data_IF_922601783025
#
_entry.id   IF_922601783025
#
_cell.length_a   1.000
_cell.length_b   1.000
_cell.length_c   1.000
_cell.angle_alpha   90.00
_cell.angle_beta   90.00
_cell.angle_gamma   90.00
#
_symmetry.space_group_name_H-M   'P 1'
#
loop_
_entity.id
_entity.type
_entity.pdbx_description
1 polymer ?
#
# COMPACT_ATOMS: atom_id res chain seq x y z
N UNK A 1 -41.19 29.95 -20.18
CA UNK A 1 -39.63 30.36 -20.36
C UNK A 1 -39.36 28.67 -19.21
N UNK A 2 -38.63 27.69 -19.85
CA UNK A 2 -37.78 26.76 -18.67
C UNK A 2 -37.00 27.53 -17.68
N UNK A 3 -37.27 26.66 -16.29
CA UNK A 3 -36.92 26.58 -15.40
C UNK A 3 -36.61 25.59 -14.52
N UNK A 4 -35.48 25.75 -13.72
CA UNK A 4 -34.91 24.61 -13.01
C UNK A 4 -34.14 23.46 -13.90
N UNK A 5 -33.74 22.23 -13.74
CA UNK A 5 -33.09 20.97 -13.97
C UNK A 5 -34.04 20.73 -15.27
N UNK A 6 -33.30 20.52 -16.55
CA UNK A 6 -33.90 20.16 -17.56
C UNK A 6 -33.63 19.06 -18.34
N UNK A 7 -33.96 18.03 -19.18
CA UNK A 7 -33.11 17.58 -20.13
C UNK A 7 -33.62 17.83 -21.30
N UNK A 8 -32.70 18.49 -22.40
CA UNK A 8 -32.89 18.65 -23.56
C UNK A 8 -32.48 17.84 -24.84
N UNK A 9 -33.57 17.03 -25.43
CA UNK A 9 -33.07 15.45 -26.22
C UNK A 9 -32.51 15.99 -27.25
N UNK A 10 -33.03 17.20 -27.73
CA UNK A 10 -31.50 17.50 -28.78
C UNK A 10 -29.87 17.64 -29.37
N UNK A 11 -29.31 16.99 -30.06
CA UNK A 11 -27.93 17.08 -29.93
C UNK A 11 -27.37 16.10 -29.04
N UNK A 12 -27.75 14.87 -28.93
CA UNK A 12 -27.21 13.68 -28.47
C UNK A 12 -27.73 13.82 -26.57
N UNK A 13 -28.68 14.33 -26.53
CA UNK A 13 -29.58 14.55 -24.85
C UNK A 13 -28.34 15.21 -24.10
N UNK A 14 -28.70 15.99 -23.23
CA UNK A 14 -28.03 16.60 -22.27
C UNK A 14 -29.12 17.03 -21.20
N UNK A 15 -28.52 17.16 -20.05
CA UNK A 15 -28.89 17.90 -19.05
C UNK A 15 -28.73 19.26 -18.58
N UNK A 16 -29.04 20.53 -18.25
CA UNK A 16 -29.39 21.62 -18.74
C UNK A 16 -29.97 22.07 -17.46
N UNK A 17 -29.13 23.22 -16.36
CA UNK A 17 -30.06 24.15 -15.52
C UNK A 17 -30.62 25.31 -16.04
N UNK A 18 -31.80 25.59 -16.36
CA UNK A 18 -32.17 27.24 -16.28
C UNK A 18 -32.47 27.71 -14.59
N UNK A 19 -31.71 28.77 -14.40
CA UNK A 19 -31.67 29.32 -13.30
C UNK A 19 -33.42 29.77 -12.72
N UNK A 20 -33.85 29.61 -11.80
CA UNK A 20 -35.27 29.33 -11.45
C UNK A 20 -36.42 31.04 -11.38
N UNK A 21 -35.20 32.01 -11.09
CA UNK A 21 -35.52 33.55 -11.10
C UNK A 21 -35.46 34.01 -12.48
N UNK A 22 -34.30 33.89 -13.19
CA UNK A 22 -33.78 34.88 -14.62
C UNK A 22 -34.49 33.87 -15.54
N UNK A 23 -34.18 32.98 -15.26
CA UNK A 23 -34.31 31.68 -16.52
C UNK A 23 -33.12 31.55 -17.50
N UNK A 24 -31.86 32.27 -16.80
CA UNK A 24 -30.62 32.18 -17.59
C UNK A 24 -30.17 30.66 -17.49
N UNK A 25 -29.35 30.16 -18.63
CA UNK A 25 -28.61 28.70 -18.41
C UNK A 25 -27.42 29.08 -17.53
N UNK A 26 -27.46 28.27 -16.94
CA UNK A 26 -25.82 28.15 -16.25
C UNK A 26 -24.99 27.46 -16.84
N UNK A 27 -23.64 28.28 -16.84
CA UNK A 27 -22.53 27.69 -17.30
C UNK A 27 -21.37 27.56 -16.23
N UNK A 28 -20.11 27.22 -16.03
CA UNK A 28 -19.45 27.12 -14.69
C UNK A 28 -19.96 26.13 -13.66
N UNK A 29 -19.50 26.37 -12.52
CA UNK A 29 -19.34 25.85 -11.14
C UNK A 29 -20.80 26.45 -10.54
N UNK A 30 -21.99 25.78 -9.72
CA UNK A 30 -22.96 26.33 -9.45
C UNK A 30 -23.67 25.90 -8.49
N UNK A 31 -24.09 26.77 -7.11
CA UNK A 31 -24.60 25.94 -6.32
C UNK A 31 -26.27 26.32 -6.17
N UNK A 32 -26.77 24.89 -6.57
CA UNK A 32 -28.49 24.99 -6.90
C UNK A 32 -28.97 24.85 -5.52
N UNK A 33 -30.28 25.70 -5.14
CA UNK A 33 -30.79 25.06 -3.90
C UNK A 33 -32.55 25.95 -4.13
N UNK A 34 -32.97 25.04 -5.39
CA UNK A 34 -34.31 25.34 -5.21
C UNK A 34 -35.48 24.54 -4.51
N UNK A 35 -34.80 23.07 -4.64
CA UNK A 35 -35.88 21.75 -4.02
C UNK A 35 -34.71 21.28 -3.22
N UNK A 36 -35.65 20.37 -2.43
CA UNK A 36 -34.71 19.04 -1.79
C UNK A 36 -33.87 18.15 -2.54
N UNK A 37 -33.88 18.18 -3.65
CA UNK A 37 -33.34 17.08 -4.56
C UNK A 37 -32.10 17.88 -5.12
N UNK A 38 -32.29 19.17 -5.70
CA UNK A 38 -31.49 19.71 -6.48
C UNK A 38 -30.36 20.76 -5.56
N UNK A 39 -30.29 20.61 -4.37
CA UNK A 39 -29.85 21.19 -3.09
C UNK A 39 -28.37 20.67 -3.30
N UNK A 40 -27.05 21.69 -3.66
CA UNK A 40 -25.60 20.85 -3.76
C UNK A 40 -25.22 21.62 -5.17
N UNK A 41 -23.45 21.34 -5.22
CA UNK A 41 -22.87 22.13 -6.40
C UNK A 41 -22.66 21.06 -7.82
N UNK A 42 -22.80 22.32 -8.55
CA UNK A 42 -23.06 21.58 -9.95
C UNK A 42 -22.00 22.04 -10.88
N UNK A 43 -21.46 21.15 -11.86
CA UNK A 43 -20.53 21.71 -12.79
C UNK A 43 -21.47 22.02 -13.89
N UNK A 44 -21.76 22.76 -14.71
CA UNK A 44 -22.34 22.79 -16.17
C UNK A 44 -20.84 23.57 -17.21
N UNK A 45 -21.04 22.80 -18.30
CA UNK A 45 -20.07 23.19 -19.51
C UNK A 45 -19.89 24.45 -20.17
N UNK A 46 -18.68 25.26 -19.66
CA UNK A 46 -18.83 26.62 -20.23
C UNK A 46 -19.52 27.22 -21.74
N UNK A 47 -19.30 26.03 -22.55
CA UNK A 47 -19.50 26.70 -23.82
C UNK A 47 -21.16 26.14 -24.24
N UNK A 48 -21.58 24.83 -23.27
CA UNK A 48 -22.90 24.20 -23.73
C UNK A 48 -23.92 24.26 -22.96
N UNK A 49 -23.52 24.26 -21.53
CA UNK A 49 -24.42 24.42 -20.79
C UNK A 49 -24.85 22.74 -20.26
N UNK A 50 -23.98 21.94 -20.69
CA UNK A 50 -24.27 20.47 -20.29
C UNK A 50 -24.11 19.96 -19.11
N UNK A 51 -24.38 19.92 -17.95
CA UNK A 51 -24.46 19.27 -16.65
C UNK A 51 -23.18 17.85 -17.08
N UNK A 52 -22.50 18.20 -15.79
CA UNK A 52 -20.97 17.46 -15.87
C UNK A 52 -21.71 16.18 -14.51
N UNK A 53 -20.86 14.93 -15.61
CA UNK A 53 -21.17 14.14 -14.48
C UNK A 53 -19.64 13.44 -14.78
N UNK A 54 -18.84 12.09 -13.57
CA UNK A 54 -17.67 11.88 -13.43
C UNK A 54 -16.91 12.79 -12.96
N UNK A 55 -15.90 12.71 -13.23
CA UNK A 55 -14.25 13.41 -12.65
C UNK A 55 -14.49 14.68 -13.93
N UNK A 56 -14.08 15.89 -13.26
CA UNK A 56 -14.06 17.16 -13.84
C UNK A 56 -12.60 17.55 -12.67
N UNK A 57 -11.91 18.65 -13.75
CA UNK A 57 -10.86 19.32 -13.90
C UNK A 57 -11.13 20.81 -13.67
N UNK A 58 -11.56 21.16 -12.30
CA UNK A 58 -11.67 23.05 -12.29
C UNK A 58 -10.57 23.50 -12.36
N UNK A 59 -10.36 24.44 -13.80
CA UNK A 59 -9.33 24.99 -13.71
C UNK A 59 -8.73 26.19 -12.98
N UNK A 60 -10.40 26.73 -12.54
CA UNK A 60 -10.09 27.90 -11.73
C UNK A 60 -9.64 28.11 -10.29
N UNK A 61 -10.05 26.98 -9.89
CA UNK A 61 -9.16 25.86 -8.25
C UNK A 61 -8.29 25.06 -8.53
N UNK A 62 -7.49 24.80 -9.24
CA UNK A 62 -6.93 23.77 -9.63
C UNK A 62 -7.10 22.73 -8.88
N UNK A 63 -8.07 22.08 -9.42
CA UNK A 63 -8.49 21.00 -8.49
C UNK A 63 -9.15 20.10 -9.22
N UNK A 64 -9.05 18.40 -9.01
CA UNK A 64 -9.99 17.82 -9.55
C UNK A 64 -11.36 17.41 -8.47
N UNK A 65 -12.35 17.28 -8.62
CA UNK A 65 -13.74 17.08 -8.25
C UNK A 65 -14.31 15.87 -9.08
N UNK A 66 -15.01 15.31 -8.21
CA UNK A 66 -16.35 14.00 -8.71
C UNK A 66 -17.61 14.09 -8.49
N UNK A 67 -18.40 14.82 -9.96
CA UNK A 67 -19.84 14.61 -9.87
C UNK A 67 -20.54 13.28 -10.04
N UNK A 68 -21.77 12.74 -9.19
CA UNK A 68 -22.04 11.56 -9.42
C UNK A 68 -22.96 11.53 -10.25
N UNK A 69 -22.60 10.07 -11.14
CA UNK A 69 -23.18 9.92 -12.38
C UNK A 69 -24.64 9.51 -12.31
N UNK A 70 -25.36 9.59 -11.64
CA UNK A 70 -27.22 9.56 -11.87
C UNK A 70 -27.41 11.17 -12.21
N UNK A 71 -27.01 12.49 -10.89
CA UNK A 71 -27.49 13.15 -10.27
C UNK A 71 -26.69 14.09 -10.97
N UNK A 72 -25.49 14.37 -10.87
CA UNK A 72 -24.57 15.31 -11.86
C UNK A 72 -24.40 15.74 -10.13
N UNK A 73 -24.46 15.98 -9.10
CA UNK A 73 -24.34 16.50 -7.91
C UNK A 73 -23.04 15.93 -7.09
N UNK A 74 -22.12 17.28 -6.96
CA UNK A 74 -20.76 17.39 -6.48
C UNK A 74 -20.68 16.23 -5.27
N UNK A 75 -20.05 15.81 -4.93
CA UNK A 75 -19.68 14.34 -3.83
C UNK A 75 -18.70 14.96 -2.82
N UNK A 76 -18.63 13.84 -1.70
CA UNK A 76 -18.01 14.23 -0.79
C UNK A 76 -17.55 13.13 -0.05
N UNK A 77 -16.77 13.10 0.78
CA UNK A 77 -16.06 11.69 1.34
C UNK A 77 -15.72 10.68 0.48
N UNK A 78 -15.71 9.92 1.06
CA UNK A 78 -14.89 8.70 0.86
C UNK A 78 -15.92 7.64 -0.35
N UNK A 79 -15.72 7.64 -1.35
CA UNK A 79 -16.69 6.69 -2.30
C UNK A 79 -15.42 5.48 -2.87
N UNK A 80 -16.29 4.49 -3.31
CA UNK A 80 -15.72 3.20 -4.43
C UNK A 80 -16.85 3.46 -5.62
N UNK A 81 -15.42 4.01 -6.95
CA UNK A 81 -15.48 4.46 -8.16
C UNK A 81 -14.61 4.24 -9.02
N UNK A 82 -14.92 3.03 -10.27
CA UNK A 82 -14.12 3.21 -11.23
C UNK A 82 -12.99 2.01 -10.62
N UNK A 83 -13.50 0.61 -9.73
CA UNK A 83 -12.46 -0.02 -9.08
C UNK A 83 -11.38 0.23 -8.00
N UNK A 84 -11.86 1.81 -7.77
CA UNK A 84 -11.01 2.48 -6.76
C UNK A 84 -11.45 3.15 -5.77
N UNK A 85 -10.90 3.16 -4.03
CA UNK A 85 -11.70 4.43 -3.51
C UNK A 85 -11.01 5.87 -3.42
N UNK A 86 -11.63 6.36 -3.72
CA UNK A 86 -11.27 8.03 -3.73
C UNK A 86 -11.89 8.60 -2.64
N UNK A 87 -11.29 10.17 -2.40
CA UNK A 87 -11.97 10.76 -1.06
C UNK A 87 -11.98 12.01 -1.43
N UNK A 88 -13.19 12.52 -1.68
CA UNK A 88 -13.67 14.03 -1.70
C UNK A 88 -13.31 14.80 -0.67
N UNK A 89 -12.40 15.78 0.17
CA UNK A 89 -12.76 16.97 0.67
C UNK A 89 -14.02 17.30 0.77
N UNK A 90 -14.53 16.76 2.35
CA UNK A 90 -15.36 17.57 2.59
C UNK A 90 -15.85 19.14 2.62
N UNK A 91 -15.56 19.92 2.65
CA UNK A 91 -15.60 21.54 2.61
C UNK A 91 -15.36 22.26 0.65
N UNK A 92 -14.41 21.14 0.01
CA UNK A 92 -14.15 21.72 -1.34
C UNK A 92 -14.67 20.70 -2.29
N UNK A 93 -14.52 20.07 -2.23
CA UNK A 93 -14.94 18.50 -3.09
C UNK A 93 -13.67 18.06 -3.61
N UNK A 94 -12.36 18.65 -3.45
CA UNK A 94 -11.26 17.97 -4.07
C UNK A 94 -10.90 16.93 -4.04
N UNK A 95 -10.79 15.88 -4.77
CA UNK A 95 -9.78 15.03 -4.45
C UNK A 95 -8.48 14.88 -3.43
N UNK A 96 -8.27 14.21 -2.77
CA UNK A 96 -7.73 13.49 -1.87
C UNK A 96 -6.23 13.47 -2.41
N UNK A 97 -4.97 13.89 -2.04
CA UNK A 97 -3.69 12.98 -2.64
C UNK A 97 -2.84 13.31 -1.56
N UNK A 98 -2.03 12.30 -1.66
CA UNK A 98 -0.65 11.98 -0.16
C UNK A 98 -1.46 11.45 0.71
N UNK A 99 -0.45 11.23 1.69
CA UNK A 99 -1.03 11.04 3.39
C UNK A 99 -2.37 11.59 3.95
N UNK A 100 -3.68 11.50 4.31
CA UNK A 100 -4.70 11.86 4.43
C UNK A 100 -5.01 11.21 5.84
N UNK A 101 -5.50 11.95 6.22
CA UNK A 101 -6.59 11.23 7.92
C UNK A 101 -7.64 11.17 7.54
N UNK A 102 -8.47 10.31 7.56
CA UNK A 102 -9.95 9.87 7.48
C UNK A 102 -10.21 9.49 9.19
N UNK A 103 -11.11 10.79 9.16
CA UNK A 103 -12.18 10.84 10.48
C UNK A 103 -13.48 9.43 10.76
N UNK A 104 -13.46 9.43 9.83
CA UNK A 104 -14.52 7.68 9.42
C UNK A 104 -14.28 6.88 9.88
N UNK A 105 -12.88 6.50 9.99
CA UNK A 105 -12.14 5.53 10.38
C UNK A 105 -10.88 5.51 11.60
N UNK A 106 -10.96 6.68 12.02
CA UNK A 106 -9.90 7.04 12.72
C UNK A 106 -8.22 6.35 12.46
N UNK A 107 -8.15 6.60 10.79
CA UNK A 107 -7.01 5.74 10.16
C UNK A 107 -6.26 7.27 9.43
N UNK A 108 -4.87 6.62 9.19
CA UNK A 108 -4.29 7.62 8.44
C UNK A 108 -4.49 6.62 6.76
N UNK A 109 -4.55 6.97 5.70
CA UNK A 109 -4.22 6.46 4.32
C UNK A 109 -3.42 7.31 3.47
N UNK A 110 -2.93 6.79 2.27
CA UNK A 110 -2.45 7.56 1.42
C UNK A 110 -3.13 7.29 -0.20
N UNK A 111 -3.23 8.28 -0.70
CA UNK A 111 -4.10 8.62 -2.17
C UNK A 111 -3.32 8.83 -3.45
N UNK A 112 -2.76 8.04 -3.95
CA UNK A 112 -1.82 7.89 -4.88
C UNK A 112 -1.59 9.76 -5.48
N UNK A 113 -0.67 10.53 -5.59
CA UNK A 113 -0.43 11.38 -5.96
C UNK A 113 -0.79 11.95 -7.56
N UNK A 114 -1.09 11.02 -8.69
CA UNK A 114 -1.24 10.71 -9.75
C UNK A 114 -2.86 10.36 -10.14
N UNK A 115 -3.35 9.74 -9.36
CA UNK A 115 -4.65 9.00 -9.52
C UNK A 115 -5.64 9.35 -8.84
N UNK A 116 -5.20 9.92 -7.45
CA UNK A 116 -5.89 10.05 -6.56
C UNK A 116 -6.11 8.56 -5.98
N UNK A 117 -6.05 7.35 -6.02
CA UNK A 117 -6.91 6.42 -5.95
C UNK A 117 -5.88 5.76 -4.43
N UNK A 118 -6.59 5.30 -3.62
CA UNK A 118 -6.33 5.25 -2.40
C UNK A 118 -5.31 3.89 -2.44
N UNK A 119 -4.05 3.79 -1.98
CA UNK A 119 -3.19 2.25 -1.77
C UNK A 119 -3.68 1.75 -0.84
N UNK A 120 -3.22 0.41 -1.40
CA UNK A 120 -3.25 -0.75 -0.82
C UNK A 120 -2.35 -1.71 -0.73
N UNK A 121 -1.67 -2.36 0.53
CA UNK A 121 -0.62 -3.32 0.77
C UNK A 121 0.68 -2.34 0.87
N UNK A 122 1.80 -2.71 0.12
CA UNK A 122 3.00 -2.40 0.29
C UNK A 122 3.63 -1.62 -0.51
N UNK A 123 4.04 -0.24 -0.05
CA UNK A 123 4.39 0.79 -1.58
C UNK A 123 5.45 1.51 -0.93
N UNK A 124 6.96 2.04 -2.24
CA UNK A 124 7.53 2.77 -1.94
C UNK A 124 7.25 4.05 -2.10
N UNK A 125 6.86 5.10 -1.12
CA UNK A 125 6.24 6.52 -1.46
C UNK A 125 7.39 7.76 -1.33
N UNK A 126 7.55 8.45 -1.99
CA UNK A 126 8.60 9.36 -1.75
C UNK A 126 9.70 8.73 -0.97
N UNK A 127 10.77 7.91 -1.16
CA UNK A 127 11.65 7.04 -1.16
C UNK A 127 11.32 6.39 0.35
N UNK A 128 10.17 6.41 1.13
CA UNK A 128 9.92 5.93 2.42
C UNK A 128 9.15 4.34 2.41
N UNK A 129 9.00 3.20 2.97
CA UNK A 129 8.18 1.87 2.48
C UNK A 129 7.07 2.14 3.48
N UNK A 130 6.24 2.05 3.24
CA UNK A 130 4.96 1.46 3.91
C UNK A 130 4.30 0.77 3.63
N UNK A 131 3.02 0.11 4.68
CA UNK A 131 2.67 -1.15 4.19
C UNK A 131 0.65 -0.20 4.60
N UNK A 132 0.15 -0.55 4.06
CA UNK A 132 -1.26 -0.17 4.05
C UNK A 132 -2.59 -1.42 3.89
N UNK A 133 -3.35 -1.80 4.91
CA UNK A 133 -4.39 -2.72 5.29
C UNK A 133 -5.05 -3.44 3.66
N UNK A 134 -4.65 -4.40 3.62
CA UNK A 134 -5.54 -4.49 1.93
C UNK A 134 -6.55 -4.21 1.70
N UNK A 135 -7.76 -4.43 3.08
CA UNK A 135 -8.90 -4.44 2.54
C UNK A 135 -9.76 -2.61 3.57
N UNK A 136 -8.94 -2.01 3.84
CA UNK A 136 -9.27 -0.77 4.68
C UNK A 136 -8.30 0.41 3.70
N UNK A 137 -6.97 0.10 3.60
CA UNK A 137 -6.45 1.28 3.34
C UNK A 137 -5.74 1.76 4.69
N UNK A 138 -6.01 1.19 5.46
CA UNK A 138 -5.22 2.14 7.22
C UNK A 138 -3.80 1.87 7.06
N UNK A 139 -3.10 2.91 6.72
CA UNK A 139 -1.63 2.73 7.10
C UNK A 139 -1.26 1.93 8.25
N UNK A 140 -0.24 0.66 9.03
CA UNK A 140 0.45 0.21 9.80
C UNK A 140 1.32 1.05 10.07
N UNK A 141 1.38 1.18 11.94
CA UNK A 141 2.74 1.40 12.16
C UNK A 141 3.97 0.34 12.11
N UNK A 142 5.09 0.46 12.58
CA UNK A 142 6.27 -0.29 12.28
C UNK A 142 5.70 -1.75 13.31
N UNK A 143 5.13 -1.74 14.60
CA UNK A 143 5.29 -2.67 15.32
C UNK A 143 4.10 -3.47 14.88
N UNK A 144 2.90 -2.73 13.92
CA UNK A 144 2.24 -3.74 13.46
C UNK A 144 2.39 -4.50 11.79
N UNK A 145 3.15 -3.59 11.46
CA UNK A 145 4.29 -4.28 10.47
C UNK A 145 5.24 -5.87 11.18
N UNK A 146 5.45 -5.35 12.27
CA UNK A 146 6.76 -6.43 12.80
C UNK A 146 6.07 -7.47 13.49
N UNK A 147 4.59 -7.58 14.27
CA UNK A 147 3.59 -8.23 14.56
C UNK A 147 3.15 -9.62 13.19
N UNK A 148 2.75 -8.72 11.93
CA UNK A 148 2.19 -9.15 11.00
C UNK A 148 3.50 -10.25 10.37
N UNK A 149 4.56 -9.65 10.18
CA UNK A 149 5.78 -10.53 9.90
C UNK A 149 6.01 -11.80 10.63
N UNK A 150 6.16 -11.28 12.50
CA UNK A 150 6.46 -12.21 13.10
C UNK A 150 5.53 -13.80 13.45
N UNK A 151 3.98 -13.17 13.26
CA UNK A 151 3.18 -13.84 13.41
C UNK A 151 2.94 -15.17 12.04
N UNK A 152 3.12 -14.37 10.89
CA UNK A 152 3.38 -15.22 9.52
C UNK A 152 4.41 -16.01 9.75
N UNK A 153 6.02 -15.66 10.05
CA UNK A 153 6.83 -17.02 10.76
C UNK A 153 6.45 -17.86 11.35
N UNK A 154 5.76 -17.47 12.86
CA UNK A 154 5.48 -18.51 13.58
C UNK A 154 4.15 -19.54 12.80
N UNK A 155 3.44 -18.85 12.04
CA UNK A 155 2.33 -19.67 11.03
C UNK A 155 3.06 -20.98 10.58
N UNK A 156 3.94 -20.88 10.09
CA UNK A 156 5.30 -21.93 9.34
C UNK A 156 5.83 -22.55 10.04
N UNK A 157 5.38 -22.94 11.51
CA UNK A 157 6.24 -23.97 12.35
C UNK A 157 6.38 -25.03 11.89
N UNK A 158 7.28 -26.24 12.04
CA UNK A 158 6.87 -27.50 11.76
C UNK A 158 6.05 -27.76 10.48
N UNK A 159 6.28 -26.93 9.32
CA UNK A 159 5.84 -27.09 8.05
C UNK A 159 7.58 -27.72 7.51
N UNK A 160 7.45 -28.51 6.37
CA UNK A 160 8.45 -28.98 5.95
C UNK A 160 9.22 -28.13 4.86
N UNK A 161 10.51 -27.78 5.18
CA UNK A 161 11.47 -26.47 4.60
C UNK A 161 11.29 -26.84 3.25
N UNK A 162 11.38 -27.93 2.69
CA UNK A 162 10.57 -27.81 0.69
C UNK A 162 9.07 -27.93 0.48
N UNK A 163 8.43 -27.23 1.52
CA UNK A 163 6.87 -28.00 1.36
C UNK A 163 6.66 -26.80 -0.61
N UNK A 164 5.91 -27.46 -0.49
CA UNK A 164 5.59 -27.13 -2.27
C UNK A 164 5.09 -25.52 -2.13
N UNK A 165 4.50 -24.72 -1.55
CA UNK A 165 4.62 -23.91 -1.39
C UNK A 165 5.61 -22.45 -1.68
N UNK A 166 6.75 -22.55 -0.80
CA UNK A 166 7.81 -21.97 -0.29
C UNK A 166 8.72 -21.86 -1.82
N UNK A 167 8.80 -23.60 -2.14
CA UNK A 167 9.52 -23.39 -3.69
C UNK A 167 8.95 -23.23 -4.89
N UNK A 168 7.39 -23.21 -4.28
CA UNK A 168 7.05 -22.52 -5.84
C UNK A 168 6.90 -21.21 -6.30
N UNK A 169 6.62 -20.49 -5.28
CA UNK A 169 6.27 -19.30 -4.27
C UNK A 169 7.77 -18.57 -5.24
N UNK A 170 8.75 -18.97 -4.63
CA UNK A 170 10.09 -18.53 -5.10
C UNK A 170 10.66 -18.75 -6.44
N UNK A 171 10.01 -19.48 -7.10
CA UNK A 171 10.32 -20.22 -8.65
C UNK A 171 11.38 -21.49 -8.74
N UNK A 172 11.66 -21.98 -7.34
CA UNK A 172 12.51 -22.99 -7.17
C UNK A 172 13.91 -22.57 -6.77
N UNK A 173 13.60 -21.10 -6.56
CA UNK A 173 15.21 -20.28 -6.48
C UNK A 173 16.06 -20.62 -4.86
N UNK A 174 16.47 -21.37 -4.74
CA UNK A 174 17.32 -22.16 -3.43
C UNK A 174 18.80 -22.21 -3.64
N UNK A 175 19.60 -21.37 -2.75
CA UNK A 175 21.30 -21.19 -2.87
C UNK A 175 21.12 -22.80 -2.45
N UNK A 176 22.75 -23.64 -2.74
CA UNK A 176 23.09 -24.73 -2.40
C UNK A 176 23.09 -25.17 -1.25
N UNK A 177 23.59 -23.91 -0.34
CA UNK A 177 23.56 -24.11 1.23
C UNK A 177 22.00 -24.60 2.06
N UNK A 178 20.86 -24.35 1.28
CA UNK A 178 19.64 -25.14 1.67
C UNK A 178 18.72 -23.78 1.70
N UNK A 179 17.02 -24.48 2.11
CA UNK A 179 16.27 -22.88 1.94
C UNK A 179 16.04 -22.08 2.57
N UNK A 180 17.07 -21.91 3.32
CA UNK A 180 16.96 -20.43 4.37
C UNK A 180 16.42 -19.43 4.08
N UNK A 181 16.81 -19.11 2.67
CA UNK A 181 16.70 -17.60 2.70
C UNK A 181 15.99 -17.57 1.77
N UNK A 182 14.81 -18.59 0.79
CA UNK A 182 13.71 -18.90 0.09
C UNK A 182 12.94 -18.83 1.69
N UNK A 183 13.16 -19.51 2.19
CA UNK A 183 12.35 -19.28 3.14
C UNK A 183 11.72 -17.55 3.83
N UNK A 184 13.08 -17.07 4.00
CA UNK A 184 12.76 -15.92 4.64
C UNK A 184 12.03 -15.16 3.38
N UNK A 185 12.36 -15.32 2.70
CA UNK A 185 11.63 -14.13 1.14
C UNK A 185 10.18 -14.77 1.50
N UNK A 186 9.74 -15.90 2.16
CA UNK A 186 8.43 -16.62 1.63
C UNK A 186 7.77 -15.94 2.66
N UNK A 187 8.23 -15.69 3.89
CA UNK A 187 7.45 -15.30 5.46
C UNK A 187 7.22 -13.76 4.63
N UNK A 188 8.24 -12.93 4.11
CA UNK A 188 7.64 -11.86 3.49
C UNK A 188 6.65 -11.82 2.76
N UNK A 189 6.79 -12.40 1.60
CA UNK A 189 5.88 -12.31 0.36
C UNK A 189 4.68 -12.82 0.98
N UNK A 190 4.55 -14.06 2.08
CA UNK A 190 3.19 -14.82 2.42
C UNK A 190 2.09 -13.14 3.18
N UNK A 191 3.17 -12.53 3.80
CA UNK A 191 2.60 -11.53 4.64
C UNK A 191 2.23 -10.32 3.98
N UNK A 192 2.55 -10.18 2.71
CA UNK A 192 2.39 -9.00 1.74
C UNK A 192 3.61 -8.26 2.21
N UNK A 193 4.34 -7.81 2.74
CA UNK A 193 5.56 -7.63 2.84
C UNK A 193 6.87 -7.46 2.38
N UNK A 194 6.82 -7.76 1.08
CA UNK A 194 7.77 -8.12 0.20
C UNK A 194 8.68 -6.76 -0.30
N UNK A 195 8.18 -5.47 -0.33
CA UNK A 195 8.64 -4.12 -0.35
C UNK A 195 9.63 -3.89 0.54
N UNK A 196 9.76 -4.39 1.89
CA UNK A 196 10.07 -4.37 2.94
C UNK A 196 11.72 -5.36 2.87
N UNK A 197 11.37 -6.10 2.17
CA UNK A 197 12.75 -7.52 2.11
C UNK A 197 13.28 -6.94 0.09
N UNK A 198 14.75 -5.70 0.46
CA UNK A 198 15.53 -5.42 -0.61
C UNK A 198 14.09 -4.90 -1.36
N UNK A 199 13.29 -3.89 -1.14
CA UNK A 199 12.31 -3.03 -2.20
C UNK A 199 11.74 -3.91 -3.23
N UNK A 200 11.43 -5.56 -2.41
CA UNK A 200 10.89 -6.48 -3.18
C UNK A 200 11.71 -7.48 -4.12
N UNK A 201 13.18 -7.39 -3.97
CA UNK A 201 13.75 -8.47 -5.04
C UNK A 201 13.69 -9.78 -4.33
N UNK A 202 13.49 -10.60 -4.89
CA UNK A 202 13.29 -12.09 -5.01
C UNK A 202 14.81 -12.95 -4.75
N UNK A 203 15.02 -13.30 -4.09
CA UNK A 203 16.41 -14.45 -4.06
C UNK A 203 16.43 -15.23 -3.14
N UNK A 204 16.97 -16.75 -3.62
CA UNK A 204 17.42 -17.90 -2.62
C UNK A 204 18.69 -17.54 -2.06
N UNK A 205 19.74 -16.43 -1.95
CA UNK A 205 20.71 -16.36 -1.47
C UNK A 205 20.92 -15.65 -0.56
N UNK A 206 21.55 -15.88 0.40
CA UNK A 206 21.57 -15.03 1.76
C UNK A 206 22.37 -13.72 1.43
N UNK A 207 23.54 -14.14 0.96
CA UNK A 207 24.64 -12.99 0.70
C UNK A 207 24.15 -11.81 -0.33
N UNK A 208 23.30 -12.59 -1.26
CA UNK A 208 22.48 -10.83 -1.79
C UNK A 208 21.97 -10.04 -1.12
N UNK A 209 20.74 -10.76 -0.24
CA UNK A 209 20.30 -9.83 0.75
C UNK A 209 21.29 -9.69 1.83
N UNK A 210 22.21 -10.08 2.25
CA UNK A 210 23.06 -9.41 3.01
C UNK A 210 23.61 -7.87 2.25
N UNK A 211 24.41 -8.06 1.29
CA UNK A 211 24.72 -7.24 0.38
C UNK A 211 24.07 -5.79 0.34
N UNK A 212 23.10 -6.11 -0.06
CA UNK A 212 21.72 -5.39 -0.42
C UNK A 212 21.97 -4.40 1.12
N UNK A 213 21.38 -4.86 1.85
CA UNK A 213 21.01 -3.71 3.57
C UNK A 213 22.30 -3.52 4.07
N UNK A 214 23.79 -4.59 3.45
CA UNK A 214 24.87 -3.57 4.13
C UNK A 214 25.13 -2.90 2.83
N UNK A 215 25.32 -2.83 1.91
CA UNK A 215 25.37 -1.37 0.52
C UNK A 215 24.79 0.18 1.54
N UNK A 216 24.24 -0.27 2.34
CA UNK A 216 23.10 0.77 2.35
C UNK A 216 22.89 1.26 4.24
N UNK A 217 24.32 0.68 4.63
CA UNK A 217 24.61 1.01 6.32
C UNK A 217 23.49 0.29 6.70
N UNK A 218 22.53 -0.78 6.55
CA UNK A 218 21.61 -1.21 7.35
C UNK A 218 22.02 -2.06 7.61
N UNK A 219 23.03 -2.77 8.01
CA UNK A 219 23.74 -3.80 8.83
C UNK A 219 24.19 -3.41 10.50
N UNK A 220 24.09 -4.14 11.01
CA UNK A 220 24.74 -4.27 12.80
C UNK A 220 24.84 -5.48 13.17
N UNK A 221 25.45 -5.53 14.77
CA UNK A 221 25.49 -6.91 15.41
C UNK A 221 24.29 -6.37 16.13
N UNK A 222 23.23 -5.34 16.49
CA UNK A 222 22.62 -4.74 17.37
C UNK A 222 20.92 -5.76 17.01
N UNK A 223 20.77 -6.77 17.89
CA UNK A 223 19.46 -7.47 17.01
C UNK A 223 17.99 -6.36 17.40
N UNK A 224 16.93 -6.93 16.61
CA UNK A 224 15.88 -6.39 16.88
C UNK A 224 14.98 -7.11 16.24
N UNK A 225 13.62 -7.46 17.10
CA UNK A 225 12.88 -7.80 16.67
C UNK A 225 12.01 -7.49 14.49
N UNK A 226 11.80 -8.63 14.40
CA UNK A 226 11.64 -8.45 12.44
C UNK A 226 12.85 -8.40 11.53
N UNK A 227 14.13 -8.10 12.42
CA UNK A 227 15.41 -8.10 11.56
C UNK A 227 15.20 -9.78 11.07
N UNK A 228 16.50 -9.74 9.84
CA UNK A 228 17.06 -10.72 8.96
C UNK A 228 18.37 -11.06 9.87
N UNK A 229 18.71 -12.25 10.36
CA UNK A 229 19.91 -12.79 11.34
C UNK A 229 20.63 -13.70 9.99
N UNK A 230 21.88 -13.01 9.73
CA UNK A 230 23.00 -13.86 8.64
C UNK A 230 24.05 -13.97 9.11
N UNK A 231 24.71 -15.16 8.83
CA UNK A 231 25.71 -15.94 9.09
C UNK A 231 26.36 -16.48 8.14
N UNK A 232 27.76 -16.89 8.49
CA UNK A 232 28.52 -18.22 7.52
C UNK A 232 27.75 -19.30 8.00
N UNK A 233 27.81 -20.47 7.12
CA UNK A 233 27.18 -21.83 7.33
C UNK A 233 28.25 -22.53 6.79
N UNK A 234 28.48 -23.30 7.27
CA UNK A 234 29.59 -24.95 6.35
C UNK A 234 30.20 -24.22 5.37
N UNK A 235 30.45 -25.18 3.86
CA UNK A 235 31.34 -24.65 3.38
C UNK A 235 31.11 -23.70 2.47
N UNK A 236 30.55 -23.31 2.87
CA UNK A 236 30.20 -21.05 2.53
C UNK A 236 31.77 -20.34 2.66
N UNK A 237 33.13 -21.16 3.56
CA UNK A 237 34.02 -20.28 3.97
C UNK A 237 35.00 -20.42 2.82
N UNK A 238 34.71 -21.57 1.73
CA UNK A 238 35.69 -21.80 0.97
C UNK A 238 34.94 -20.86 -0.03
N UNK A 239 33.57 -20.14 -0.18
CA UNK A 239 33.58 -19.09 -1.48
C UNK A 239 33.52 -17.89 -0.83
N UNK A 240 33.97 -17.26 0.05
CA UNK A 240 34.20 -15.83 0.22
C UNK A 240 32.72 -15.22 -0.15
N UNK A 241 31.43 -15.99 0.49
CA UNK A 241 30.56 -15.29 0.91
C UNK A 241 30.23 -14.40 2.45
N UNK A 242 29.77 -13.37 2.07
CA UNK A 242 29.95 -12.91 3.40
C UNK A 242 28.23 -13.41 4.64
N UNK A 243 27.63 -13.44 3.86
CA UNK A 243 26.74 -14.63 4.15
C UNK A 243 25.95 -15.63 3.42
N UNK A 244 25.47 -17.13 4.40
CA UNK A 244 25.23 -18.08 3.65
C UNK A 244 24.22 -18.93 4.50
N UNK A 245 23.64 -18.05 4.98
CA UNK A 245 22.57 -18.85 6.26
C UNK A 245 21.74 -17.39 6.45
N UNK A 246 20.16 -17.70 6.88
CA UNK A 246 19.89 -16.43 7.11
C UNK A 246 18.08 -17.23 8.08
N UNK A 247 17.55 -16.28 8.71
CA UNK A 247 16.64 -16.01 10.10
C UNK A 247 15.93 -15.06 9.93
N UNK A 248 14.88 -15.19 10.44
CA UNK A 248 13.72 -14.32 10.79
C UNK A 248 13.54 -13.92 12.33
N UNK A 249 14.35 -12.73 12.87
CA UNK A 249 14.30 -12.43 14.12
C UNK A 249 12.83 -12.56 14.90
N UNK A 250 12.74 -13.46 16.02
CA UNK A 250 11.30 -13.65 16.27
C UNK A 250 11.27 -13.08 17.72
N UNK A 251 12.13 -13.12 18.56
CA UNK A 251 12.58 -12.26 20.20
C UNK A 251 13.82 -12.37 20.30
N UNK A 252 13.99 -11.26 21.01
CA UNK A 252 15.20 -11.19 21.77
C UNK A 252 15.34 -10.29 23.30
N UNK A 253 15.69 -11.34 23.95
CA UNK A 253 16.03 -11.36 25.47
C UNK A 253 17.19 -11.28 25.83
N UNK A 254 17.70 -10.15 25.44
CA UNK A 254 19.51 -9.74 25.98
C UNK A 254 20.32 -10.49 25.50
N UNK A 255 20.75 -11.59 25.55
CA UNK A 255 22.08 -11.84 24.49
C UNK A 255 21.16 -13.44 24.07
N UNK A 256 19.94 -13.31 24.24
CA UNK A 256 19.49 -14.48 23.43
C UNK A 256 18.73 -13.87 22.34
N UNK A 257 19.10 -14.99 21.16
CA UNK A 257 18.22 -13.64 19.76
C UNK A 257 17.69 -15.18 19.90
N UNK A 258 16.37 -14.90 19.04
CA UNK A 258 15.52 -16.43 18.66
C UNK A 258 15.11 -16.04 17.25
N UNK A 259 15.46 -16.77 16.39
CA UNK A 259 14.86 -16.92 14.76
C UNK A 259 14.13 -18.18 14.80
N UNK A 260 13.28 -18.05 13.68
CA UNK A 260 12.56 -18.62 12.57
C UNK A 260 13.23 -19.10 11.75
N UNK A 261 13.73 -20.13 11.10
CA UNK A 261 14.55 -20.01 9.51
C UNK A 261 14.00 -22.40 9.12
N UNK A 262 14.69 -22.60 7.95
CA UNK A 262 14.28 -23.46 7.64
C UNK A 262 15.52 -23.54 7.16
N UNK A 263 16.00 -25.20 7.94
CA UNK A 263 17.05 -25.82 7.88
C UNK A 263 16.41 -27.45 8.81
N UNK A 264 17.58 -28.16 8.15
CA UNK A 264 17.68 -29.61 8.97
C UNK A 264 16.61 -30.69 8.99
N UNK A 265 15.95 -29.91 7.96
CA UNK A 265 15.18 -30.83 7.26
C UNK A 265 13.25 -30.17 7.86
N UNK A 266 13.28 -29.28 8.32
CA UNK A 266 12.43 -28.62 9.24
C UNK A 266 12.11 -27.05 9.19
N UNK A 267 11.15 -26.16 9.54
CA UNK A 267 10.91 -24.93 9.47
C UNK A 267 10.88 -24.83 11.27
N UNK A 268 11.80 -23.77 12.20
CA UNK A 268 11.85 -24.29 13.26
C UNK A 268 12.48 -23.28 14.06
N UNK A 269 12.22 -22.93 15.66
CA UNK A 269 12.80 -21.80 16.32
C UNK A 269 13.88 -22.81 16.84
N UNK A 270 14.69 -21.17 16.78
CA UNK A 270 16.66 -21.68 17.18
C UNK A 270 17.05 -20.39 17.71
N UNK A 271 17.82 -20.35 18.24
CA UNK A 271 18.75 -20.09 18.82
C UNK A 271 19.65 -19.02 17.85
N UNK A 272 20.23 -17.74 17.60
CA UNK A 272 20.90 -16.74 16.14
C UNK A 272 22.35 -17.11 16.82
N UNK A 273 23.18 -17.82 15.71
CA UNK A 273 24.46 -17.88 16.18
C UNK A 273 25.43 -16.67 16.64
N UNK A 274 26.23 -17.16 17.38
CA UNK A 274 26.65 -15.76 18.14
C UNK A 274 27.93 -15.56 17.01
N UNK A 275 27.66 -13.77 17.25
CA UNK A 275 28.18 -13.40 16.15
C UNK A 275 28.01 -13.03 14.64
N UNK A 276 26.56 -13.20 14.60
CA UNK A 276 25.63 -13.10 13.84
C UNK A 276 25.31 -11.68 13.38
N UNK A 277 25.22 -11.36 11.99
CA UNK A 277 25.11 -10.15 11.39
C UNK A 277 23.37 -10.06 11.40
N UNK A 278 22.73 -8.37 11.99
CA UNK A 278 21.25 -8.36 11.83
C UNK A 278 21.25 -7.46 10.58
N UNK A 279 20.43 -7.46 9.54
CA UNK A 279 19.62 -6.65 8.69
C UNK A 279 18.72 -6.18 9.42
N UNK A 280 18.74 -4.51 8.77
CA UNK A 280 17.44 -3.87 9.49
C UNK A 280 16.67 -3.33 8.52
N UNK A 281 15.27 -4.03 7.99
CA UNK A 281 14.28 -3.67 6.94
C UNK A 281 13.38 -2.44 7.00
N UNK A 282 13.47 -2.02 6.22
CA UNK A 282 12.67 -0.24 6.34
C UNK A 282 11.64 -0.47 6.95
N UNK A 283 11.48 -0.88 8.08
CA UNK A 283 9.96 -0.22 8.96
C UNK A 283 9.76 1.08 9.83
N UNK A 284 10.79 1.84 9.93
CA UNK A 284 11.17 2.73 10.39
C UNK A 284 10.23 4.28 10.44
N UNK A 285 9.75 4.31 8.67
CA UNK A 285 9.28 4.94 7.95
C UNK A 285 7.52 5.90 8.24
#
# INVERSE_FOLDING_TARGET
MAKGVKHISSNNGKWVYYDVVTGKMAHGEAHLNYDKEHTGWYYFDQNTGKMAHDFVYLRQHDKWVYYDKITGKMQYGEHYINDGWYYMKPVTGALAKGRTWLDAGKKWVYYDKTSSRMIHGGAILDGHHYFFDPHTGAQYNKQQIIDRLTSQARALLNQHPDCPGVLAANGGLICPFGPCMAFVWYIFHSAGLDIFLCDGAKTGWPHHNYDWYRSRGRVSHTPHVGDIAFWKFGDAWAHDYDASYAGVVVEVNGRNVIIIDAAYGDIGIRSAYNGANYAHPYYDE
#
